data_IF_914633170224
#
_entry.id   IF_914633170224
#
_cell.length_a   1.000
_cell.length_b   1.000
_cell.length_c   1.000
_cell.angle_alpha   90.00
_cell.angle_beta   90.00
_cell.angle_gamma   90.00
#
_symmetry.space_group_name_H-M   'P 1'
#
loop_
_entity.id
_entity.type
_entity.pdbx_description
1 polymer ?
#
# COMPACT_ATOMS: atom_id res chain seq x y z
N UNK A 1 26.53 -17.13 -3.88
CA UNK A 1 26.72 -15.61 -4.00
C UNK A 1 25.43 -15.07 -4.40
N UNK A 2 24.91 -14.49 -3.32
CA UNK A 2 23.27 -13.95 -3.97
C UNK A 2 23.72 -12.99 -4.88
N UNK A 3 22.54 -12.72 -5.72
CA UNK A 3 22.67 -11.34 -6.43
C UNK A 3 21.92 -10.35 -5.27
N UNK A 4 22.52 -9.29 -5.75
CA UNK A 4 22.78 -8.19 -4.84
C UNK A 4 21.08 -7.22 -5.12
N UNK A 5 20.24 -7.20 -4.63
CA UNK A 5 19.25 -7.00 -4.47
C UNK A 5 19.08 -6.41 -5.78
N UNK A 6 19.12 -5.40 -5.93
CA UNK A 6 18.59 -4.13 -6.50
C UNK A 6 19.07 -4.68 -8.27
N UNK A 7 19.85 -5.65 -8.62
CA UNK A 7 20.02 -6.61 -9.58
C UNK A 7 18.67 -7.31 -9.77
N UNK A 8 17.83 -8.17 -8.76
CA UNK A 8 17.15 -8.37 -9.37
C UNK A 8 15.77 -8.13 -9.82
N UNK A 9 15.03 -8.71 -10.64
CA UNK A 9 13.94 -8.02 -11.14
C UNK A 9 12.69 -7.74 -10.38
N UNK A 10 12.16 -6.33 -10.89
CA UNK A 10 11.45 -5.51 -10.50
C UNK A 10 10.21 -6.28 -9.45
N UNK A 11 9.94 -7.36 -10.23
CA UNK A 11 8.64 -8.51 -9.27
C UNK A 11 9.48 -8.93 -8.43
N UNK A 12 10.64 -9.49 -8.76
CA UNK A 12 11.36 -10.27 -7.07
C UNK A 12 10.88 -9.27 -5.89
N UNK A 13 11.75 -7.95 -6.40
CA UNK A 13 12.21 -7.18 -5.39
C UNK A 13 10.36 -6.81 -4.93
N UNK A 14 9.74 -6.51 -5.65
CA UNK A 14 8.42 -6.13 -5.31
C UNK A 14 7.57 -6.63 -4.66
N UNK A 15 7.83 -8.20 -4.51
CA UNK A 15 7.19 -9.51 -3.65
C UNK A 15 7.81 -9.07 -2.23
N UNK A 16 9.14 -8.88 -2.00
CA UNK A 16 10.46 -8.83 -0.58
C UNK A 16 9.40 -7.44 -0.09
N UNK A 17 9.57 -6.22 -0.74
CA UNK A 17 9.40 -4.85 -0.43
C UNK A 17 7.58 -5.27 0.29
N UNK A 18 6.54 -5.78 -0.47
CA UNK A 18 5.44 -5.80 0.45
C UNK A 18 5.66 -6.69 1.60
N UNK A 19 6.31 -7.80 1.59
CA UNK A 19 6.63 -8.56 2.57
C UNK A 19 7.39 -7.56 3.77
N UNK A 20 8.38 -6.82 3.32
CA UNK A 20 8.59 -6.04 4.45
C UNK A 20 7.97 -5.12 5.31
N UNK A 21 6.86 -4.36 4.48
CA UNK A 21 6.14 -3.38 4.73
C UNK A 21 4.85 -3.82 5.68
N UNK A 22 4.49 -4.98 5.25
CA UNK A 22 3.74 -6.14 6.18
C UNK A 22 4.13 -6.39 7.55
N UNK A 23 5.62 -6.87 7.71
CA UNK A 23 6.26 -6.98 9.08
C UNK A 23 6.59 -5.65 9.70
N UNK A 24 6.97 -4.57 9.57
CA UNK A 24 7.40 -3.32 9.73
C UNK A 24 6.20 -2.77 10.21
N UNK A 25 4.78 -2.89 9.67
CA UNK A 25 3.33 -2.51 10.34
C UNK A 25 2.61 -3.48 11.49
N UNK A 26 3.44 -4.95 11.03
CA UNK A 26 2.86 -5.44 12.26
C UNK A 26 3.65 -5.73 13.69
N UNK A 27 4.66 -5.13 13.53
CA UNK A 27 5.64 -4.90 14.61
C UNK A 27 5.29 -3.29 15.35
N UNK A 28 5.17 -2.19 14.75
CA UNK A 28 4.96 -0.80 15.08
C UNK A 28 3.66 -0.81 15.51
N UNK A 29 2.37 -1.46 14.54
CA UNK A 29 0.83 -1.33 15.24
C UNK A 29 0.24 0.34 15.30
N UNK A 30 0.61 1.50 14.42
CA UNK A 30 0.31 2.87 14.75
C UNK A 30 -0.96 3.11 14.73
N UNK A 31 -2.12 2.09 14.48
CA UNK A 31 -3.59 2.27 14.37
C UNK A 31 -4.08 1.20 15.72
N UNK A 32 -2.95 0.69 16.55
CA UNK A 32 -3.54 -0.04 17.68
C UNK A 32 -3.25 -1.68 17.36
N UNK A 33 -3.92 -2.24 18.19
CA UNK A 33 -4.13 -3.80 17.77
C UNK A 33 -4.93 -4.18 16.18
N UNK A 34 -4.15 -5.37 15.80
CA UNK A 34 -3.88 -5.37 14.38
C UNK A 34 -4.18 -6.59 13.93
N UNK A 35 -5.11 -7.70 13.42
CA UNK A 35 -4.91 -8.88 13.19
C UNK A 35 -5.04 -9.03 11.35
N UNK A 36 -4.32 -10.56 10.87
CA UNK A 36 -4.51 -10.18 9.23
C UNK A 36 -5.38 -10.35 8.74
N UNK A 37 -6.35 -9.86 7.69
CA UNK A 37 -7.52 -9.87 7.40
C UNK A 37 -7.36 -10.01 5.68
N UNK A 38 -6.47 -9.29 5.22
CA UNK A 38 -5.86 -9.92 3.35
C UNK A 38 -5.54 -11.15 3.85
N UNK A 39 -5.34 -12.08 2.24
CA UNK A 39 -4.65 -13.23 1.86
C UNK A 39 -3.08 -12.95 1.96
N UNK A 40 -2.66 -13.83 2.62
CA UNK A 40 -1.18 -14.11 2.45
C UNK A 40 -0.64 -15.01 1.45
N UNK A 41 -1.06 -14.53 0.47
CA UNK A 41 -0.36 -14.92 -0.88
C UNK A 41 -0.05 -16.56 -0.90
N UNK A 42 -0.92 -17.04 -0.59
CA UNK A 42 -0.43 -19.00 -0.66
C UNK A 42 -0.05 -19.64 -2.16
N UNK A 43 0.62 -20.40 -1.69
CA UNK A 43 1.43 -20.88 -3.06
C UNK A 43 0.22 -21.70 -4.03
N UNK A 44 0.30 -21.57 -5.18
CA UNK A 44 -0.49 -22.11 -6.63
C UNK A 44 -1.97 -21.70 -6.30
N UNK A 45 -2.39 -20.68 -5.88
CA UNK A 45 -2.83 -19.66 -5.72
C UNK A 45 -3.24 -18.21 -6.96
N UNK A 46 -3.44 -18.39 -8.45
CA UNK A 46 -3.47 -17.18 -9.55
C UNK A 46 -4.85 -16.60 -8.93
N UNK A 47 -4.09 -15.58 -7.61
CA UNK A 47 -4.48 -14.09 -7.91
C UNK A 47 -5.23 -13.10 -8.77
N UNK A 48 -4.76 -13.61 -9.81
CA UNK A 48 -4.61 -12.39 -11.25
C UNK A 48 -6.32 -13.02 -11.83
N UNK A 49 -6.54 -14.26 -11.45
CA UNK A 49 -8.26 -14.51 -11.91
C UNK A 49 -9.23 -14.03 -10.98
N UNK A 50 -8.90 -13.91 -9.51
CA UNK A 50 -10.12 -13.18 -8.75
C UNK A 50 -10.83 -12.00 -8.84
N UNK A 51 -12.26 -11.76 -8.49
CA UNK A 51 -12.87 -10.20 -8.45
C UNK A 51 -12.04 -9.47 -8.02
N UNK A 52 -11.93 -8.01 -8.48
CA UNK A 52 -11.10 -6.89 -7.72
C UNK A 52 -10.93 -6.75 -6.49
N UNK A 53 -12.65 -7.02 -5.89
CA UNK A 53 -12.37 -6.72 -4.31
C UNK A 53 -11.99 -7.99 -3.50
N UNK A 54 -12.08 -9.04 -4.08
CA UNK A 54 -11.25 -10.22 -3.12
C UNK A 54 -9.79 -10.07 -3.79
N UNK A 55 -9.34 -9.47 -4.78
CA UNK A 55 -7.87 -9.20 -4.84
C UNK A 55 -7.27 -8.44 -4.29
N UNK A 56 -7.63 -7.46 -4.17
CA UNK A 56 -7.34 -5.66 -3.52
C UNK A 56 -8.47 -6.18 -2.13
N UNK A 57 -8.58 -7.16 -1.38
CA UNK A 57 -8.52 -6.95 -0.06
C UNK A 57 -7.58 -6.40 0.89
N UNK A 58 -8.19 -5.58 1.83
CA UNK A 58 -7.36 -4.52 3.13
C UNK A 58 -6.18 -5.88 3.97
N UNK A 59 -4.98 -5.71 3.69
CA UNK A 59 -4.17 -6.41 4.47
C UNK A 59 -4.74 -6.21 5.62
N UNK A 60 -4.24 -5.62 6.72
CA UNK A 60 -4.97 -5.89 8.13
C UNK A 60 -6.13 -5.11 8.23
N UNK A 61 -6.66 -5.67 9.53
CA UNK A 61 -8.23 -5.34 10.34
C UNK A 61 -7.93 -4.24 11.90
N UNK A 62 -7.85 -3.32 12.28
CA UNK A 62 -8.27 -3.08 13.79
C UNK A 62 -9.43 -3.16 14.32
N UNK A 63 -9.83 -2.85 15.05
CA UNK A 63 -10.79 -2.37 15.96
C UNK A 63 -11.77 -1.12 15.18
N UNK A 64 -10.98 -0.43 14.63
CA UNK A 64 -11.96 1.09 13.74
C UNK A 64 -11.36 0.75 12.53
N UNK A 65 -10.19 0.28 11.86
CA UNK A 65 -10.12 0.54 10.43
C UNK A 65 -9.65 -1.01 9.81
N UNK A 66 -10.27 -0.64 8.49
CA UNK A 66 -9.34 -1.65 7.44
C UNK A 66 -7.84 -1.22 7.23
N UNK A 67 -7.19 -1.99 7.01
CA UNK A 67 -5.85 -1.17 6.59
C UNK A 67 -4.97 -1.60 5.60
N UNK A 68 -4.64 -0.90 4.67
CA UNK A 68 -3.97 -1.40 3.57
C UNK A 68 -2.30 -1.26 3.55
N UNK A 69 -1.89 -2.09 3.38
CA UNK A 69 -0.25 -2.16 3.29
C UNK A 69 0.72 -1.48 2.22
N UNK A 70 1.42 -0.74 2.05
CA UNK A 70 2.07 -0.62 0.94
C UNK A 70 3.69 0.17 1.30
N UNK A 71 4.79 -0.54 0.45
CA UNK A 71 5.55 -0.20 0.44
C UNK A 71 6.00 1.16 -0.99
N UNK A 72 7.06 1.49 -0.91
CA UNK A 72 7.77 2.32 -1.66
C UNK A 72 9.76 2.29 -1.11
N UNK A 73 10.11 2.52 -3.03
CA UNK A 73 11.90 2.42 -2.61
C UNK A 73 12.53 4.12 -3.08
N UNK A 74 13.49 3.87 -3.45
CA UNK A 74 14.50 4.71 -3.41
C UNK A 74 14.10 5.80 -3.95
N UNK A 75 13.15 5.57 -5.12
CA UNK A 75 12.63 7.05 -5.98
C UNK A 75 11.60 7.53 -5.24
N UNK A 76 11.20 6.93 -4.25
CA UNK A 76 10.13 8.57 -3.40
C UNK A 76 8.72 8.34 -3.49
N UNK A 77 8.63 7.34 -4.58
CA UNK A 77 7.37 7.16 -5.32
C UNK A 77 6.27 6.09 -5.11
N UNK A 78 5.42 6.24 -4.53
CA UNK A 78 4.25 4.90 -4.30
C UNK A 78 3.56 4.18 -5.88
N UNK A 79 3.99 3.65 -6.66
CA UNK A 79 3.48 2.96 -7.62
C UNK A 79 2.63 1.79 -7.16
N UNK A 80 2.60 1.00 -6.24
CA UNK A 80 1.51 -0.25 -5.76
C UNK A 80 0.17 0.47 -5.72
N UNK A 81 0.09 1.48 -6.12
CA UNK A 81 -1.60 2.04 -6.39
C UNK A 81 -2.13 1.92 -7.39
N UNK A 82 -2.18 0.88 -8.44
CA UNK A 82 -2.75 0.63 -9.41
C UNK A 82 -3.98 1.03 -9.06
N UNK A 83 -4.66 1.70 -10.38
CA UNK A 83 -6.17 1.82 -10.61
C UNK A 83 -6.94 0.72 -10.15
N UNK A 84 -7.01 -0.49 -10.42
CA UNK A 84 -7.89 -1.71 -10.27
C UNK A 84 -7.60 -1.52 -8.52
N UNK A 85 -6.80 -1.75 -7.99
CA UNK A 85 -6.51 -1.26 -6.81
C UNK A 85 -7.03 0.07 -5.65
N UNK A 86 -7.05 0.60 -6.29
CA UNK A 86 -7.98 2.51 -5.82
C UNK A 86 -9.77 1.53 -6.15
N UNK A 87 -9.43 1.72 -7.17
CA UNK A 87 -10.99 1.30 -7.05
C UNK A 87 -11.84 0.14 -6.25
N UNK A 88 -11.15 -1.06 -5.99
CA UNK A 88 -11.78 -1.81 -5.29
C UNK A 88 -11.56 -1.39 -3.93
N UNK A 89 -10.38 -0.76 -3.16
CA UNK A 89 -10.17 0.11 -2.02
C UNK A 89 -11.14 1.01 -1.79
N UNK A 90 -11.93 1.81 -2.84
CA UNK A 90 -12.63 2.49 -2.59
C UNK A 90 -14.25 2.46 -2.29
N UNK A 91 -14.74 0.75 -2.71
CA UNK A 91 -15.60 -0.28 -2.26
C UNK A 91 -15.20 -0.65 -1.07
N UNK A 92 -14.25 -1.14 -0.75
CA UNK A 92 -13.62 -1.72 0.85
C UNK A 92 -13.82 -0.34 1.86
N UNK A 93 -13.51 0.88 1.76
CA UNK A 93 -13.95 1.88 2.60
C UNK A 93 -15.23 2.37 2.45
N UNK A 94 -16.36 2.17 1.89
CA UNK A 94 -17.52 2.20 1.70
C UNK A 94 -18.44 0.99 2.46
N UNK A 95 -17.31 -0.15 2.18
CA UNK A 95 -18.14 -1.15 3.03
C UNK A 95 -18.06 -1.46 4.34
N UNK A 96 -16.72 -0.24 4.91
CA UNK A 96 -16.14 -0.41 6.69
C UNK A 96 -16.93 0.52 7.18
N UNK A 97 -17.52 1.30 6.87
CA UNK A 97 -18.34 2.64 7.25
C UNK A 97 -19.13 2.30 7.58
N UNK A 98 -20.16 1.63 6.12
CA UNK A 98 -21.58 1.05 6.51
C UNK A 98 -21.83 -0.25 7.67
N UNK A 99 -20.70 -1.07 7.79
CA UNK A 99 -20.61 -1.76 9.20
C UNK A 99 -20.26 -1.02 10.27
N UNK A 100 -19.63 0.51 9.91
CA UNK A 100 -19.84 0.86 11.69
C UNK A 100 -17.98 1.38 11.75
N UNK A 101 -17.59 0.93 11.06
CA UNK A 101 -16.10 1.06 10.61
C UNK A 101 -15.45 2.89 10.59
N UNK A 102 -14.27 3.13 11.00
CA UNK A 102 -13.56 4.35 10.53
C UNK A 102 -13.27 4.35 8.51
N UNK A 103 -13.01 3.13 7.81
CA UNK A 103 -13.16 3.30 6.54
C UNK A 103 -11.54 2.53 6.63
N UNK A 104 -10.96 2.66 5.20
CA UNK A 104 -9.77 1.80 4.61
C UNK A 104 -8.60 3.06 5.41
N UNK A 105 -7.98 2.74 5.63
CA UNK A 105 -6.40 3.51 6.17
C UNK A 105 -5.53 3.02 5.54
N UNK A 106 -4.25 3.60 5.10
CA UNK A 106 -3.07 3.15 4.19
C UNK A 106 -1.15 4.00 5.27
N UNK A 107 -1.34 2.32 5.46
CA UNK A 107 0.53 1.95 5.37
C UNK A 107 1.45 2.02 4.95
N UNK A 108 1.83 2.95 4.49
CA UNK A 108 3.14 3.22 3.46
C UNK A 108 4.61 3.32 4.46
N UNK A 109 5.16 2.12 4.05
CA UNK A 109 6.59 2.05 4.55
C UNK A 109 7.34 2.67 3.41
N UNK A 110 8.42 3.52 3.56
CA UNK A 110 9.36 4.30 2.97
C UNK A 110 10.77 3.33 3.30
N UNK A 111 11.23 2.26 2.40
CA UNK A 111 12.13 1.44 2.86
C UNK A 111 13.65 2.23 2.78
N UNK A 112 14.08 3.28 1.66
CA UNK A 112 15.21 3.86 1.42
C UNK A 112 15.16 4.89 2.46
N UNK A 113 14.12 5.21 3.97
CA UNK A 113 14.29 6.28 4.81
C UNK A 113 14.31 5.60 6.56
N UNK A 114 14.01 3.91 6.09
CA UNK A 114 13.78 3.60 7.21
C UNK A 114 12.20 4.47 7.85
N UNK A 115 11.35 4.83 7.28
CA UNK A 115 10.43 5.88 7.67
C UNK A 115 8.98 5.31 7.09
N UNK A 116 7.61 5.17 8.03
CA UNK A 116 6.62 5.05 7.65
C UNK A 116 5.86 6.36 7.73
N UNK A 117 4.35 6.07 7.16
CA UNK A 117 3.43 6.89 7.39
C UNK A 117 1.97 6.35 7.63
N UNK A 118 1.00 6.95 8.21
CA UNK A 118 -0.56 6.32 8.16
C UNK A 118 -0.80 7.97 7.27
N UNK A 119 -2.01 7.50 5.98
CA UNK A 119 -2.98 8.13 5.68
C UNK A 119 -4.30 7.62 5.22
N UNK A 120 -5.22 8.90 6.47
CA UNK A 120 -6.63 8.13 6.14
C UNK A 120 -7.04 8.22 4.64
N UNK A 121 -8.60 7.81 4.11
CA UNK A 121 -8.71 7.78 2.69
C UNK A 121 -8.99 8.73 2.16
N UNK A 122 -9.50 10.08 2.85
CA UNK A 122 -9.76 11.11 1.93
C UNK A 122 -8.51 11.72 1.53
N UNK A 123 -7.20 12.24 2.38
CA UNK A 123 -5.99 12.08 1.74
C UNK A 123 -5.46 11.72 0.70
N UNK A 124 -5.77 9.86 0.57
CA UNK A 124 -5.44 9.64 -0.86
C UNK A 124 -6.20 10.02 -1.61
N UNK A 125 -7.48 10.20 -1.70
CA UNK A 125 -8.24 10.78 -2.47
C UNK A 125 -7.44 12.45 -2.84
N UNK A 126 -7.08 12.91 -2.00
CA UNK A 126 -6.98 14.36 -2.74
C UNK A 126 -5.62 14.05 -3.36
N UNK A 127 -4.53 13.07 -2.94
CA UNK A 127 -3.25 12.83 -3.87
C UNK A 127 -3.72 12.09 -5.22
N UNK A 128 -4.58 11.15 -5.32
CA UNK A 128 -4.71 10.44 -6.56
C UNK A 128 -5.13 11.67 -7.44
N UNK A 129 -6.41 12.75 -6.59
CA UNK A 129 -6.90 13.92 -7.69
C UNK A 129 -5.91 15.02 -7.90
N UNK A 130 -4.97 15.21 -7.51
CA UNK A 130 -3.52 15.69 -7.53
C UNK A 130 -2.81 14.86 -8.78
N UNK A 131 -2.33 14.07 -8.50
CA UNK A 131 -1.67 12.97 -9.35
C UNK A 131 -2.29 12.75 -11.05
N UNK A 132 -3.73 12.77 -11.07
CA UNK A 132 -4.14 13.00 -12.28
C UNK A 132 -4.45 13.94 -13.06
N UNK A 133 -4.51 15.47 -12.20
CA UNK A 133 -4.09 16.82 -13.04
C UNK A 133 -2.70 16.68 -13.42
N UNK A 134 -1.71 16.41 -12.64
CA UNK A 134 -0.46 16.60 -12.48
C UNK A 134 0.70 15.96 -13.37
N UNK A 135 0.22 14.54 -13.17
CA UNK A 135 1.03 13.33 -13.72
C UNK A 135 0.29 12.86 -14.63
N UNK A 136 -1.00 12.72 -14.87
CA UNK A 136 -2.04 11.69 -15.52
C UNK A 136 -1.97 10.35 -15.43
N UNK A 137 -2.31 9.27 -15.93
CA UNK A 137 -2.57 8.17 -15.64
C UNK A 137 -0.62 7.58 -15.72
N UNK A 138 -0.40 6.83 -15.00
CA UNK A 138 1.02 6.72 -15.29
C UNK A 138 0.87 4.75 -15.91
N UNK A 139 1.77 4.17 -16.39
CA UNK A 139 2.19 2.97 -16.68
C UNK A 139 3.21 2.44 -16.83
N UNK A 140 3.16 1.43 -15.98
CA UNK A 140 4.28 0.48 -16.10
C UNK A 140 4.82 -0.43 -17.52
N UNK A 141 5.66 -0.11 -17.47
CA UNK A 141 6.83 -0.83 -18.50
C UNK A 141 6.75 -2.37 -18.92
N UNK A 142 6.73 -2.58 -17.89
CA UNK A 142 6.76 -4.19 -17.85
C UNK A 142 5.90 -5.29 -18.11
N UNK A 143 4.31 -4.75 -17.81
CA UNK A 143 3.17 -5.24 -17.66
C UNK A 143 1.83 -4.32 -18.09
N UNK A 144 2.23 -2.98 -18.58
CA UNK A 144 1.55 -2.06 -18.98
C UNK A 144 0.46 -2.02 -18.04
N UNK A 145 0.54 -2.26 -16.31
CA UNK A 145 -0.32 -2.08 -15.50
C UNK A 145 -0.86 -0.37 -15.35
N UNK A 146 -2.08 0.19 -15.03
CA UNK A 146 -1.63 1.50 -14.81
C UNK A 146 -1.84 2.14 -13.29
N UNK A 147 -1.07 3.01 -12.86
CA UNK A 147 -0.98 3.39 -11.74
C UNK A 147 -1.29 4.83 -11.23
N UNK A 148 -1.71 5.04 -10.10
CA UNK A 148 -1.64 6.54 -9.77
C UNK A 148 -0.50 6.86 -9.05
N UNK A 149 0.34 7.91 -9.60
CA UNK A 149 2.09 8.27 -8.98
C UNK A 149 1.71 8.98 -7.20
N UNK A 150 1.75 8.93 -6.46
CA UNK A 150 2.10 9.22 -5.08
C UNK A 150 3.44 9.89 -4.79
N UNK A 151 4.02 11.28 -4.64
CA UNK A 151 4.90 11.25 -4.28
C UNK A 151 5.15 11.34 -2.67
N UNK A 152 5.97 10.85 -1.87
CA UNK A 152 6.34 10.79 -0.95
C UNK A 152 6.47 12.30 0.17
N UNK A 153 7.27 13.03 -0.78
CA UNK A 153 7.44 14.17 -0.07
C UNK A 153 5.64 14.96 0.16
N UNK A 154 5.09 14.60 -0.83
CA UNK A 154 3.60 15.27 -0.48
C UNK A 154 2.81 14.12 0.31
N UNK A 155 2.72 13.40 0.21
CA UNK A 155 2.43 12.09 1.74
C UNK A 155 2.77 12.30 3.07
N UNK A 156 3.99 13.03 3.15
CA UNK A 156 4.13 13.15 4.36
C UNK A 156 3.69 14.06 5.35
N UNK A 157 3.65 15.29 4.43
CA UNK A 157 2.87 16.40 5.19
C UNK A 157 0.95 16.24 5.33
N UNK A 158 0.42 15.16 4.71
CA UNK A 158 -0.80 15.05 4.96
C UNK A 158 -1.05 13.78 5.87
N UNK A 159 0.16 13.05 6.39
CA UNK A 159 -0.07 11.79 7.30
C UNK A 159 -0.35 12.10 8.13
N UNK A 160 -1.88 11.33 8.92
CA UNK A 160 -2.13 11.66 10.31
C UNK A 160 -0.94 11.16 11.41
N UNK A 161 -0.06 10.06 11.09
CA UNK A 161 1.09 10.27 11.76
C UNK A 161 2.37 9.64 10.85
N UNK A 162 3.23 9.99 10.89
CA UNK A 162 4.67 9.69 10.85
C UNK A 162 5.78 8.88 11.73
N UNK A 163 6.44 7.90 11.42
CA UNK A 163 7.19 6.98 12.17
C UNK A 163 8.60 6.54 11.55
N UNK A 164 9.77 6.55 12.50
CA UNK A 164 10.66 5.90 12.10
C UNK A 164 10.66 4.03 12.40
N UNK A 165 11.03 3.54 11.67
CA UNK A 165 11.68 1.97 12.57
C UNK A 165 13.04 1.39 11.65
N UNK A 166 13.70 1.41 12.53
CA UNK A 166 15.23 0.69 12.30
C UNK A 166 14.62 -0.76 11.97
N UNK A 167 15.04 -1.21 10.98
CA UNK A 167 15.37 -2.42 10.53
C UNK A 167 16.76 -3.14 11.19
N UNK A 168 16.83 -4.07 12.33
CA UNK A 168 17.93 -5.04 12.75
C UNK A 168 18.70 -5.41 11.48
#
# INVERSE_FOLDING_TARGET
MSEAFHKQSFGKRFQVMGDTAENVYSEVKPLGDTTRFGFRRPKGVKFSSFPPGFRHMPDFITASYLVEVMGLGRDGILKSLKITKYDALKEWHKLSLKLGGLGVAFFIWNSSKSQYLVLNWKDVVAEVAYSKKKHGIQVFENDGNEYYRLDWVRLIDKATFVGDHETE
#
